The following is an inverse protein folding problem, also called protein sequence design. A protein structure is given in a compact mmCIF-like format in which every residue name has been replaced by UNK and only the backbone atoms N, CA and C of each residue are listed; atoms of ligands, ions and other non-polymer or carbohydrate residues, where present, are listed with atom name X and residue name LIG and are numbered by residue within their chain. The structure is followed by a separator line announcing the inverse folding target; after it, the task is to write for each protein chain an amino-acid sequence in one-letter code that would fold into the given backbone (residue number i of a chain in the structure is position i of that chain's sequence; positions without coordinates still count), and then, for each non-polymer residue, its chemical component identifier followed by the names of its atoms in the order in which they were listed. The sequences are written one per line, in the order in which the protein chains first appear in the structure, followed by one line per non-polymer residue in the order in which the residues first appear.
data_IF_029048896047
#
_entry.id   IF_029048896047
#
_cell.length_a   1.000
_cell.length_b   1.000
_cell.length_c   1.000
_cell.angle_alpha   90.00
_cell.angle_beta   90.00
_cell.angle_gamma   90.00
#
_symmetry.space_group_name_H-M   'P 1'
#
loop_
_entity.id
_entity.type
_entity.pdbx_description
1 polymer ?
#
# COMPACT_ATOMS: atom_id res chain seq x y z
N UNK A 1 26.46 -5.76 -9.96
CA UNK A 1 26.41 -4.88 -11.65
C UNK A 1 26.07 -3.19 -11.15
N UNK A 2 26.46 -2.38 -11.65
CA UNK A 2 26.04 -1.11 -11.29
C UNK A 2 24.74 -0.91 -12.37
N UNK A 3 23.79 -0.11 -11.22
CA UNK A 3 22.34 0.21 -12.31
C UNK A 3 22.63 1.67 -11.84
N UNK A 4 21.67 2.34 -12.94
CA UNK A 4 22.00 3.72 -13.46
C UNK A 4 20.18 4.42 -13.31
N UNK A 5 19.97 5.20 -12.55
CA UNK A 5 18.51 5.81 -12.68
C UNK A 5 18.57 7.23 -13.20
N UNK A 6 17.53 7.00 -14.53
CA UNK A 6 16.66 8.37 -14.86
C UNK A 6 16.08 8.76 -14.66
N UNK A 7 15.88 10.04 -14.68
CA UNK A 7 14.66 10.84 -14.64
C UNK A 7 15.26 12.61 -14.95
N UNK A 8 13.91 12.61 -15.35
CA UNK A 8 13.58 14.25 -15.94
C UNK A 8 13.94 15.48 -14.34
N UNK A 9 13.99 15.20 -13.12
CA UNK A 9 14.02 15.41 -12.23
C UNK A 9 14.90 15.32 -11.31
N UNK A 10 15.70 15.96 -10.26
CA UNK A 10 16.37 15.54 -8.70
C UNK A 10 15.66 14.19 -8.35
N UNK A 11 16.16 13.03 -7.92
CA UNK A 11 15.54 12.03 -7.04
C UNK A 11 14.76 12.59 -5.80
N UNK A 12 13.49 12.14 -5.83
CA UNK A 12 12.67 12.91 -4.44
C UNK A 12 12.37 14.17 -4.67
N UNK A 13 11.93 14.30 -6.05
CA UNK A 13 11.42 16.13 -6.55
C UNK A 13 10.39 15.96 -7.78
N UNK A 14 9.77 16.15 -8.17
CA UNK A 14 8.52 16.65 -9.14
C UNK A 14 8.17 15.27 -9.75
N UNK A 15 7.64 14.24 -9.13
CA UNK A 15 6.97 13.37 -9.17
C UNK A 15 5.72 13.24 -8.28
N UNK A 16 4.85 12.49 -8.78
CA UNK A 16 3.32 12.68 -8.25
C UNK A 16 3.46 12.20 -6.94
N UNK A 17 4.48 11.22 -6.85
CA UNK A 17 3.98 9.97 -5.10
C UNK A 17 4.54 11.53 -4.11
N UNK A 18 4.84 12.52 -3.62
CA UNK A 18 5.01 13.74 -3.11
C UNK A 18 3.82 14.19 -2.31
N UNK A 19 2.75 13.78 -3.50
CA UNK A 19 1.41 14.59 -3.31
C UNK A 19 0.14 13.97 -3.05
N UNK A 20 0.70 12.34 -3.01
CA UNK A 20 -0.15 11.75 -2.38
C UNK A 20 -0.64 11.67 -0.62
N UNK A 21 -2.11 11.99 -0.01
CA UNK A 21 -2.35 12.11 0.99
C UNK A 21 -3.32 11.38 1.97
N UNK A 22 -3.51 10.34 0.95
CA UNK A 22 -4.64 9.01 1.96
C UNK A 22 -3.56 8.19 2.69
N UNK A 23 -3.51 7.29 1.80
CA UNK A 23 -2.70 6.22 2.80
C UNK A 23 -2.28 4.95 2.03
N UNK A 24 -1.79 3.59 2.14
CA UNK A 24 -1.50 3.10 1.67
C UNK A 24 -2.59 1.61 2.48
N UNK A 25 -3.35 0.92 1.95
CA UNK A 25 -4.12 -0.13 2.04
C UNK A 25 -3.11 -1.02 2.09
N UNK A 26 -3.63 -2.09 3.03
CA UNK A 26 -3.26 -3.32 3.46
C UNK A 26 -3.64 -4.12 4.51
N UNK A 27 -3.85 -5.76 4.68
CA UNK A 27 -4.85 -6.36 5.59
C UNK A 27 -3.55 -6.78 6.68
N UNK A 28 -3.88 -5.72 7.59
CA UNK A 28 -2.80 -5.19 8.82
C UNK A 28 -4.06 -5.67 10.06
N UNK A 29 -5.01 -5.32 9.93
CA UNK A 29 -5.80 -5.63 11.40
C UNK A 29 -6.12 -7.57 11.20
N UNK A 30 -6.62 -7.04 12.76
CA UNK A 30 -6.69 -8.77 12.88
C UNK A 30 -8.02 -9.47 12.55
N UNK A 31 -8.68 -8.60 12.18
CA UNK A 31 -10.40 -9.52 11.68
C UNK A 31 -10.24 -8.94 10.14
N UNK A 32 -9.33 -8.45 9.84
CA UNK A 32 -8.66 -8.59 8.34
C UNK A 32 -8.08 -9.41 6.92
N UNK A 33 -8.28 -10.03 6.08
CA UNK A 33 -7.12 -10.53 5.33
C UNK A 33 -7.25 -10.04 3.67
N UNK A 34 -6.29 -10.68 3.38
CA UNK A 34 -6.12 -10.36 1.51
C UNK A 34 -7.17 -10.63 1.15
N UNK A 35 -8.08 -11.65 1.57
CA UNK A 35 -9.04 -12.33 0.38
C UNK A 35 -9.96 -11.20 0.54
N UNK A 36 -10.33 -10.53 1.27
CA UNK A 36 -10.99 -9.64 1.69
C UNK A 36 -10.75 -8.44 0.57
N UNK A 37 -9.92 -8.20 0.92
CA UNK A 37 -8.89 -6.74 0.54
C UNK A 37 -8.97 -7.29 -1.09
N UNK A 38 -8.80 -8.97 -1.39
CA UNK A 38 -9.18 -9.06 -2.98
C UNK A 38 -10.71 -8.55 -3.35
N UNK A 39 -11.66 -9.09 -2.54
CA UNK A 39 -13.07 -9.04 -3.09
C UNK A 39 -13.07 -7.41 -3.30
N UNK A 40 -13.15 -6.59 -2.57
CA UNK A 40 -13.23 -5.48 -2.50
C UNK A 40 -12.78 -4.54 -3.98
N UNK A 41 -11.52 -5.12 -3.98
CA UNK A 41 -10.40 -4.00 -5.14
C UNK A 41 -10.93 -5.17 -6.60
N UNK A 42 -11.38 -5.95 -6.33
CA UNK A 42 -12.34 -6.36 -7.49
C UNK A 42 -13.61 -5.67 -8.08
N UNK A 43 -14.40 -5.20 -6.94
CA UNK A 43 -15.86 -4.97 -7.02
C UNK A 43 -15.58 -3.97 -7.37
N UNK A 44 -14.31 -2.90 -6.78
CA UNK A 44 -14.34 -1.53 -7.34
C UNK A 44 -13.69 -1.61 -8.67
N UNK A 45 -13.18 -2.76 -8.99
CA UNK A 45 -12.27 -2.63 -10.52
C UNK A 45 -13.43 -1.99 -11.59
N UNK A 46 -15.05 -3.20 -11.42
CA UNK A 46 -16.04 -3.06 -12.49
C UNK A 46 -15.47 -4.36 -13.61
N UNK A 47 -15.16 -5.33 -12.94
CA UNK A 47 -14.55 -6.14 -14.14
C UNK A 47 -13.10 -5.76 -15.15
N UNK A 48 -12.57 -4.58 -14.84
CA UNK A 48 -11.57 -4.42 -15.57
C UNK A 48 -10.48 -4.80 -15.17
N UNK A 49 -10.32 -5.48 -13.70
CA UNK A 49 -9.49 -5.69 -12.71
C UNK A 49 -8.69 -7.36 -13.40
N UNK A 50 -7.31 -7.50 -13.78
CA UNK A 50 -6.70 -8.96 -13.58
C UNK A 50 -6.85 -9.57 -12.05
N UNK A 51 -7.68 -10.07 -12.06
CA UNK A 51 -7.35 -10.85 -10.68
C UNK A 51 -5.78 -11.32 -9.91
N UNK A 52 -5.29 -12.20 -10.87
CA UNK A 52 -4.17 -12.78 -10.49
C UNK A 52 -3.45 -11.84 -10.49
N UNK A 53 -3.58 -10.61 -10.53
CA UNK A 53 -2.85 -9.41 -10.71
C UNK A 53 -2.73 -8.81 -9.00
N UNK A 54 -4.45 -8.22 -9.10
CA UNK A 54 -5.47 -8.11 -7.78
C UNK A 54 -4.17 -8.72 -6.63
N UNK A 55 -4.44 -9.90 -6.60
CA UNK A 55 -4.43 -11.06 -5.55
C UNK A 55 -2.81 -11.39 -5.78
N UNK A 56 -2.18 -11.50 -6.57
CA UNK A 56 -0.36 -10.83 -6.19
C UNK A 56 0.13 -9.89 -5.48
N UNK A 57 -0.83 -8.45 -5.29
CA UNK A 57 -0.54 -7.12 -4.90
C UNK A 57 -0.86 -7.05 -3.64
N UNK A 58 -2.28 -7.47 -3.50
CA UNK A 58 -3.01 -7.51 -1.83
C UNK A 58 -2.56 -8.38 -1.13
N UNK A 59 -1.65 -9.64 -1.21
CA UNK A 59 -0.88 -10.03 -0.34
C UNK A 59 0.28 -10.39 -0.05
N UNK A 60 0.65 -9.61 -0.73
CA UNK A 60 2.48 -8.53 -0.79
C UNK A 60 2.31 -7.51 0.04
N UNK A 61 1.08 -6.42 0.28
CA UNK A 61 1.08 -5.31 0.65
C UNK A 61 1.55 -5.09 2.15
N UNK A 62 1.41 -6.29 2.93
CA UNK A 62 1.52 -6.34 4.63
C UNK A 62 3.32 -6.47 4.60
N UNK A 63 3.99 -6.90 3.69
CA UNK A 63 5.40 -6.92 4.25
C UNK A 63 5.63 -6.38 3.49
N UNK A 64 5.19 -5.25 2.28
CA UNK A 64 5.56 -3.79 2.17
C UNK A 64 5.68 -3.15 2.65
N UNK A 65 4.61 -2.88 3.84
CA UNK A 65 4.06 -1.89 4.43
C UNK A 65 5.86 -2.13 5.74
N UNK A 66 5.95 -3.54 6.28
CA UNK A 66 6.60 -3.89 7.05
C UNK A 66 8.15 -3.12 6.40
N UNK A 67 8.44 -3.52 4.95
CA UNK A 67 10.14 -3.07 4.47
C UNK A 67 10.11 -1.61 4.21
N UNK A 68 9.07 -0.46 4.14
CA UNK A 68 9.40 0.53 3.99
C UNK A 68 9.39 1.60 5.68
N UNK A 69 8.71 0.35 6.47
CA UNK A 69 8.96 0.66 8.21
C UNK A 69 10.39 0.54 8.38
N UNK A 70 10.58 -0.49 7.70
CA UNK A 70 12.66 -0.65 8.39
C UNK A 70 13.07 0.14 7.55
N UNK A 71 12.81 0.34 6.18
CA UNK A 71 13.29 2.13 5.81
C UNK A 71 13.13 3.22 6.30
N UNK A 72 12.35 3.05 7.39
CA UNK A 72 12.63 4.61 8.44
C UNK A 72 10.94 5.70 7.83
N UNK A 73 10.61 4.90 7.59
CA UNK A 73 9.02 5.47 7.22
C UNK A 73 7.92 5.49 8.54
N UNK A 74 7.85 6.57 8.77
CA UNK A 74 7.15 6.93 10.30
C UNK A 74 5.30 6.77 10.02
N UNK A 75 4.56 5.82 10.00
CA UNK A 75 3.90 5.77 10.47
C UNK A 75 3.14 5.45 11.60
N UNK A 76 1.69 6.35 11.80
CA UNK A 76 0.78 6.45 12.46
C UNK A 76 1.03 5.49 13.58
N UNK A 77 1.19 5.66 14.70
CA UNK A 77 0.86 4.83 16.09
C UNK A 77 0.11 5.02 17.26
N UNK A 78 -0.30 3.63 17.60
CA UNK A 78 -0.89 4.13 19.12
C UNK A 78 0.34 3.98 20.27
N UNK A 79 0.02 4.91 21.05
CA UNK A 79 1.27 4.71 22.45
C UNK A 79 1.89 2.92 22.48
N UNK A 80 0.87 1.88 22.39
CA UNK A 80 1.51 0.55 22.12
C UNK A 80 2.33 0.50 21.19
N UNK A 81 2.58 1.17 20.43
CA UNK A 81 3.27 1.21 18.50
C UNK A 81 2.23 0.32 17.77
N UNK A 82 1.46 0.04 18.34
CA UNK A 82 0.39 -0.72 17.36
C UNK A 82 0.34 0.18 15.79
N UNK A 83 0.00 0.37 14.51
CA UNK A 83 -0.63 0.83 13.56
C UNK A 83 -1.52 1.63 13.67
N UNK A 84 -1.77 2.54 13.72
CA UNK A 84 -3.22 3.25 13.82
C UNK A 84 -3.51 3.34 12.18
N UNK A 85 -5.09 2.17 12.49
CA UNK A 85 -5.24 2.20 10.57
C UNK A 85 -6.71 3.09 10.71
N UNK A 86 -6.76 3.72 9.26
CA UNK A 86 -8.12 3.96 8.81
C UNK A 86 -8.71 3.39 8.00
N UNK A 87 -10.21 3.66 7.92
CA UNK A 87 -11.37 3.16 6.81
C UNK A 87 -10.70 4.22 5.47
N UNK A 88 -10.72 3.09 4.59
CA UNK A 88 -10.43 4.32 3.31
C UNK A 88 -11.31 3.50 2.41
N UNK A 89 -11.84 4.80 1.52
CA UNK A 89 -13.06 4.26 0.47
C UNK A 89 -13.76 3.23 0.52
N UNK A 90 -13.35 2.42 -0.67
CA UNK A 90 -14.66 1.04 -0.79
C UNK A 90 -14.50 -0.06 -0.18
N UNK A 91 -13.40 -0.04 1.05
CA UNK A 91 -12.60 -1.03 1.88
C UNK A 91 -13.68 -1.18 2.77
N UNK A 92 -13.88 -2.12 3.67
CA UNK A 92 -15.02 -3.03 4.33
C UNK A 92 -14.84 -3.20 5.62
#
# INVERSE_FOLDING_TARGET
EPVVLLTNAPLGTGACSELAQGGLAASLGGDDGPDFHLCDTIAAGDGLCDEATVRRVVRAAPEAIRTIQRFGVDFDQHPDRALRLGLEAAHS
#
